data_IF_092539507890
#
_entry.id   IF_092539507890
#
_cell.length_a   1.000
_cell.length_b   1.000
_cell.length_c   1.000
_cell.angle_alpha   90.00
_cell.angle_beta   90.00
_cell.angle_gamma   90.00
#
_symmetry.space_group_name_H-M   'P 1'
#
loop_
_entity.id
_entity.type
_entity.pdbx_description
1 polymer ?
#
# COMPACT_ATOMS: atom_id res chain seq x y z
N UNK A 1 64.67 36.20 68.32
CA UNK A 1 64.17 34.91 69.72
C UNK A 1 64.77 35.67 70.82
N UNK A 2 64.29 35.93 72.54
CA UNK A 2 64.72 35.50 73.41
C UNK A 2 63.82 34.88 74.51
N UNK A 3 64.64 34.02 75.23
CA UNK A 3 64.01 33.00 76.48
C UNK A 3 63.94 34.27 77.49
N UNK A 4 62.64 33.98 78.18
CA UNK A 4 62.43 35.37 79.38
C UNK A 4 62.27 33.80 80.27
N UNK A 5 61.90 32.51 80.23
CA UNK A 5 61.51 32.07 81.62
C UNK A 5 62.14 30.45 80.85
N UNK A 6 62.56 29.96 82.21
CA UNK A 6 62.37 28.32 82.24
C UNK A 6 61.93 27.90 83.58
N UNK A 7 61.02 26.97 83.28
CA UNK A 7 60.38 26.08 84.12
C UNK A 7 60.25 24.74 84.08
N UNK A 8 60.49 23.85 84.88
CA UNK A 8 59.38 22.92 84.95
C UNK A 8 59.56 21.52 86.49
N UNK A 9 59.49 20.54 86.25
CA UNK A 9 58.99 19.43 87.54
C UNK A 9 59.64 18.41 87.01
N UNK A 10 60.05 17.55 88.32
CA UNK A 10 60.61 16.14 87.84
C UNK A 10 61.38 15.93 86.68
N UNK A 11 62.51 16.82 86.28
CA UNK A 11 63.03 16.31 85.45
C UNK A 11 64.77 15.81 85.69
N UNK A 12 65.02 14.26 85.21
CA UNK A 12 66.29 13.93 85.49
C UNK A 12 67.22 14.53 86.89
N UNK A 13 67.68 15.11 87.28
CA UNK A 13 68.86 15.32 88.66
C UNK A 13 67.84 16.71 88.88
N UNK A 14 67.20 17.62 88.33
CA UNK A 14 66.27 18.38 89.56
C UNK A 14 64.63 17.47 90.04
N UNK A 15 64.83 17.94 91.14
CA UNK A 15 63.44 17.21 91.84
C UNK A 15 62.43 18.15 92.36
N UNK A 16 60.94 18.01 91.72
CA UNK A 16 59.90 18.64 92.30
C UNK A 16 59.97 20.13 91.23
N UNK A 17 59.28 21.08 91.89
CA UNK A 17 59.50 22.24 90.98
C UNK A 17 60.45 22.98 90.79
N UNK A 18 60.92 23.29 89.88
CA UNK A 18 62.24 24.31 89.52
C UNK A 18 61.55 25.27 88.25
N UNK A 19 61.73 26.77 88.80
CA UNK A 19 61.95 28.18 87.92
C UNK A 19 63.12 28.73 87.83
N UNK A 20 63.65 28.99 86.62
CA UNK A 20 63.96 30.57 86.55
C UNK A 20 63.78 31.38 85.52
N UNK A 21 63.52 32.41 86.21
CA UNK A 21 62.92 33.77 85.53
C UNK A 21 64.32 34.95 85.35
N UNK A 22 64.09 34.89 83.96
CA UNK A 22 65.30 35.51 83.62
C UNK A 22 65.15 37.17 83.47
N UNK A 23 63.83 37.48 84.01
CA UNK A 23 62.79 38.75 84.00
C UNK A 23 63.01 39.45 85.23
N UNK A 24 63.72 38.81 86.43
CA UNK A 24 63.55 38.94 87.36
C UNK A 24 64.80 39.53 87.88
N UNK A 25 65.72 40.26 89.32
CA UNK A 25 66.51 40.56 89.74
C UNK A 25 66.90 39.61 90.05
N UNK A 26 68.42 39.23 90.52
CA UNK A 26 69.34 39.83 89.34
C UNK A 26 69.83 39.47 88.05
N UNK A 27 68.65 38.56 87.40
CA UNK A 27 69.18 37.89 85.98
C UNK A 27 68.73 39.15 84.96
N UNK A 28 68.20 39.81 85.49
CA UNK A 28 67.02 41.13 84.60
C UNK A 28 68.48 41.60 84.07
N UNK A 29 69.16 42.10 84.96
CA UNK A 29 70.37 43.51 84.64
C UNK A 29 71.84 42.64 84.35
N UNK A 30 71.81 41.75 84.52
CA UNK A 30 73.12 41.24 84.61
C UNK A 30 73.96 40.92 82.73
N UNK A 31 72.92 40.39 82.23
CA UNK A 31 73.65 40.24 80.11
C UNK A 31 74.02 39.09 80.57
N UNK A 32 74.71 38.83 81.27
CA UNK A 32 75.70 37.35 81.22
C UNK A 32 75.77 36.81 82.61
N UNK A 33 75.59 35.54 82.93
CA UNK A 33 75.19 34.81 83.86
C UNK A 33 75.92 33.16 83.78
N UNK A 34 76.37 32.94 85.28
CA UNK A 34 77.46 31.48 85.36
C UNK A 34 76.54 30.76 85.93
N UNK A 35 75.78 29.14 85.09
CA UNK A 35 75.04 28.05 85.96
C UNK A 35 76.51 27.38 86.47
N UNK A 36 76.81 27.25 88.18
CA UNK A 36 77.72 26.82 88.06
C UNK A 36 77.03 26.01 89.67
N UNK A 37 77.92 24.83 89.85
CA UNK A 37 77.50 23.71 90.95
C UNK A 37 77.98 22.43 90.29
N UNK A 38 78.09 21.72 91.65
CA UNK A 38 78.82 20.49 90.83
C UNK A 38 78.47 19.09 90.23
N UNK A 39 78.98 18.42 89.82
CA UNK A 39 78.81 17.15 88.44
C UNK A 39 77.50 16.76 88.58
N UNK A 40 76.94 16.41 88.23
CA UNK A 40 75.02 16.15 88.83
C UNK A 40 73.87 17.09 89.18
N UNK A 41 74.80 18.14 89.84
CA UNK A 41 73.79 19.25 90.09
C UNK A 41 72.39 19.27 89.18
N UNK A 42 72.45 18.99 87.95
CA UNK A 42 70.89 19.21 87.48
C UNK A 42 71.40 20.86 86.10
N UNK A 43 72.79 21.20 86.02
CA UNK A 43 72.91 22.56 85.08
C UNK A 43 72.48 21.91 84.29
N UNK A 44 73.03 20.81 83.65
CA UNK A 44 72.71 20.30 82.20
C UNK A 44 71.19 20.33 81.57
N UNK A 45 70.65 19.21 82.79
CA UNK A 45 68.96 19.43 83.04
C UNK A 45 68.25 20.47 82.63
N UNK A 46 68.90 21.46 82.96
CA UNK A 46 67.56 22.61 82.81
C UNK A 46 67.75 23.14 81.26
N UNK A 47 68.90 22.81 80.05
CA UNK A 47 69.61 23.17 79.41
C UNK A 47 68.32 22.18 78.52
N UNK A 48 68.39 20.84 78.59
CA UNK A 48 67.64 20.04 78.53
C UNK A 48 65.75 20.21 78.25
N UNK A 49 65.66 21.19 79.85
CA UNK A 49 64.17 21.47 79.82
C UNK A 49 64.06 22.78 78.82
N UNK A 50 64.65 23.53 78.03
CA UNK A 50 65.03 24.55 77.27
C UNK A 50 64.07 23.77 75.71
N UNK A 51 65.31 22.45 75.71
CA UNK A 51 65.24 21.94 74.45
C UNK A 51 64.13 21.41 74.36
N UNK A 52 63.28 20.33 75.23
CA UNK A 52 62.36 19.64 75.42
C UNK A 52 60.81 20.49 75.42
N UNK A 53 60.89 21.66 75.88
CA UNK A 53 60.02 22.28 75.59
C UNK A 53 59.41 23.00 74.41
N UNK A 54 60.91 23.44 73.73
CA UNK A 54 61.00 23.79 72.08
C UNK A 54 60.62 22.74 71.21
N UNK A 55 61.34 21.77 71.22
CA UNK A 55 61.51 20.54 70.41
C UNK A 55 61.02 19.40 70.62
N UNK A 56 60.59 18.87 71.74
CA UNK A 56 61.04 17.59 72.50
C UNK A 56 61.55 16.62 71.77
N UNK A 57 62.92 17.33 71.87
CA UNK A 57 63.98 16.44 71.72
C UNK A 57 65.20 17.31 72.42
N UNK A 58 66.85 16.42 72.83
CA UNK A 58 67.48 16.50 73.59
C UNK A 58 68.61 16.59 72.67
N UNK A 59 69.41 17.62 72.88
CA UNK A 59 71.35 16.96 72.43
C UNK A 59 71.77 16.00 73.01
N UNK A 60 71.61 15.28 74.51
CA UNK A 60 72.15 14.70 75.09
C UNK A 60 71.59 13.48 74.53
N UNK A 61 70.22 13.53 74.38
CA UNK A 61 69.67 11.81 73.93
C UNK A 61 70.02 11.23 72.61
N UNK A 62 70.08 12.35 72.00
CA UNK A 62 70.38 12.00 69.96
C UNK A 62 72.18 11.71 70.29
N UNK A 63 72.92 12.19 71.33
CA UNK A 63 74.40 11.29 71.22
C UNK A 63 74.73 10.17 71.67
N UNK A 64 73.44 9.71 72.10
CA UNK A 64 73.60 8.14 72.53
C UNK A 64 73.60 7.11 71.30
N UNK A 65 74.97 7.02 70.74
CA UNK A 65 75.66 5.82 69.28
C UNK A 65 75.30 4.45 69.38
N UNK A 66 74.39 4.17 70.27
CA UNK A 66 74.19 2.85 70.13
C UNK A 66 72.68 2.49 69.76
N UNK A 67 72.56 1.92 68.77
CA UNK A 67 70.75 1.57 68.14
C UNK A 67 70.51 0.43 69.59
N UNK A 68 69.71 0.55 69.89
CA UNK A 68 68.37 -0.39 70.58
C UNK A 68 69.06 -0.30 71.83
N UNK A 69 69.40 0.72 72.77
CA UNK A 69 69.78 0.28 73.92
C UNK A 69 68.71 0.13 75.00
N UNK A 70 67.94 -0.62 75.35
CA UNK A 70 66.37 -0.83 76.00
C UNK A 70 66.52 -0.32 77.54
N UNK A 71 66.43 0.87 78.10
CA UNK A 71 66.64 1.31 79.37
C UNK A 71 64.69 0.47 80.09
N UNK A 72 65.17 0.04 81.10
CA UNK A 72 64.39 -0.74 82.26
C UNK A 72 63.97 0.98 83.00
N UNK A 73 62.67 1.07 82.85
CA UNK A 73 61.54 2.02 83.78
C UNK A 73 61.15 1.28 84.74
N UNK A 74 60.08 0.47 84.63
CA UNK A 74 59.02 -0.06 85.61
C UNK A 74 58.08 -1.02 85.56
N UNK A 75 58.71 -2.49 86.21
CA UNK A 75 58.52 -3.71 85.57
C UNK A 75 59.36 -4.34 84.65
N UNK A 76 58.27 -4.99 83.53
CA UNK A 76 59.19 -5.39 82.65
C UNK A 76 59.49 -4.71 81.28
N UNK A 77 58.84 -3.25 81.47
CA UNK A 77 58.47 -2.24 80.23
C UNK A 77 59.71 -1.75 80.05
N UNK A 78 60.35 -2.01 78.57
CA UNK A 78 61.66 -0.53 78.66
C UNK A 78 60.99 0.70 77.69
N UNK A 79 62.50 1.34 77.85
CA UNK A 79 62.24 2.79 77.12
C UNK A 79 63.00 2.76 76.10
N UNK A 80 63.48 3.36 75.11
CA UNK A 80 64.15 3.79 73.80
C UNK A 80 65.12 4.44 74.41
N UNK A 81 66.57 4.15 74.52
CA UNK A 81 67.43 5.33 75.40
C UNK A 81 67.73 6.57 74.47
N UNK A 82 67.21 6.59 73.56
CA UNK A 82 66.83 8.13 72.55
C UNK A 82 65.39 9.04 72.52
N UNK A 83 64.50 8.14 73.74
CA UNK A 83 63.31 8.49 74.12
C UNK A 83 63.13 9.75 75.03
N UNK A 84 62.56 10.97 74.60
CA UNK A 84 62.76 11.64 75.79
C UNK A 84 61.80 12.25 76.94
N UNK A 85 60.72 10.90 76.86
CA UNK A 85 59.92 10.20 78.01
C UNK A 85 61.15 10.08 79.12
N UNK A 86 62.21 9.83 78.74
CA UNK A 86 63.39 9.01 79.60
C UNK A 86 64.30 9.98 80.44
N UNK A 87 63.80 11.06 80.38
CA UNK A 87 64.52 12.76 81.17
C UNK A 87 63.11 12.91 82.30
N UNK A 88 61.80 12.05 82.58
CA UNK A 88 60.74 12.02 83.43
C UNK A 88 61.99 11.23 84.77
N UNK A 89 61.96 12.13 85.79
CA UNK A 89 62.45 11.58 87.28
C UNK A 89 62.21 10.06 87.68
N UNK A 90 62.81 9.32 87.66
CA UNK A 90 62.34 8.04 88.36
C UNK A 90 61.21 7.94 89.84
N UNK A 91 60.50 7.24 89.93
CA UNK A 91 59.56 7.13 91.11
C UNK A 91 58.47 8.16 91.17
N UNK A 92 58.66 9.50 90.06
CA UNK A 92 57.61 10.29 90.35
C UNK A 92 56.64 10.06 89.00
N UNK A 93 55.37 10.60 89.16
CA UNK A 93 53.95 10.28 88.59
C UNK A 93 54.07 11.00 87.19
N UNK A 94 54.26 12.13 87.16
CA UNK A 94 54.26 13.55 85.91
C UNK A 94 56.04 13.87 86.14
N UNK A 95 55.98 14.96 84.83
CA UNK A 95 56.82 15.66 84.64
C UNK A 95 56.40 16.65 83.60
N UNK A 96 57.01 17.90 83.62
CA UNK A 96 57.53 18.59 82.85
C UNK A 96 57.89 19.79 82.66
N UNK A 97 58.19 20.68 81.04
CA UNK A 97 59.50 21.62 80.63
C UNK A 97 58.59 22.66 80.36
N UNK A 98 58.73 23.70 80.72
CA UNK A 98 58.08 24.95 79.93
C UNK A 98 58.96 26.23 79.86
N UNK A 99 59.10 26.75 78.50
CA UNK A 99 59.91 27.69 78.94
C UNK A 99 59.00 29.13 78.19
N UNK A 100 59.07 30.43 78.63
CA UNK A 100 58.60 31.43 77.95
C UNK A 100 59.35 32.04 76.98
N UNK A 101 59.40 32.80 76.20
CA UNK A 101 60.08 33.49 74.98
C UNK A 101 59.63 33.88 74.51
N UNK A 102 60.49 34.73 73.58
CA UNK A 102 59.60 35.97 72.57
C UNK A 102 59.98 34.87 71.39
N UNK A 103 59.51 35.29 70.16
CA UNK A 103 59.44 35.06 69.07
C UNK A 103 60.13 35.71 67.78
N UNK A 104 60.43 35.59 66.29
CA UNK A 104 61.24 36.69 65.43
C UNK A 104 60.06 37.20 65.18
N UNK A 105 59.12 37.20 65.74
CA UNK A 105 57.68 37.98 64.48
C UNK A 105 57.29 39.00 66.33
N UNK A 106 58.07 39.01 67.17
CA UNK A 106 58.11 40.36 68.54
C UNK A 106 57.10 39.85 69.57
N UNK A 107 56.06 38.37 69.60
CA UNK A 107 55.33 37.95 70.23
C UNK A 107 55.67 37.03 71.42
N UNK A 108 55.20 37.05 72.38
CA UNK A 108 55.34 36.08 73.70
C UNK A 108 54.75 35.02 73.70
N UNK A 109 55.96 33.84 73.95
CA UNK A 109 54.86 32.56 73.66
C UNK A 109 55.31 31.59 75.01
N UNK A 110 54.75 30.88 75.16
CA UNK A 110 54.74 29.79 76.29
C UNK A 110 54.62 28.19 75.76
N UNK A 111 55.70 27.94 75.62
CA UNK A 111 55.65 26.37 75.00
C UNK A 111 55.81 25.41 76.88
N UNK A 112 55.12 24.22 76.29
CA UNK A 112 55.13 23.83 77.78
C UNK A 112 55.10 21.71 76.75
N UNK A 113 56.10 20.97 77.61
CA UNK A 113 56.20 20.04 77.01
C UNK A 113 55.49 19.17 78.37
N UNK A 114 55.01 17.91 78.47
CA UNK A 114 54.83 17.29 79.63
C UNK A 114 54.88 15.79 79.15
N UNK A 115 55.11 15.04 79.85
CA UNK A 115 54.92 13.42 80.37
C UNK A 115 54.23 13.36 81.63
N UNK A 116 53.29 11.96 81.75
CA UNK A 116 52.52 11.35 82.63
C UNK A 116 52.78 10.18 82.78
N UNK A 117 52.50 9.28 83.70
CA UNK A 117 52.63 8.29 83.66
C UNK A 117 51.02 7.20 84.02
N UNK A 118 51.16 6.37 83.38
CA UNK A 118 49.18 5.54 83.62
C UNK A 118 48.84 6.43 84.80
N UNK A 119 47.92 6.67 85.39
CA UNK A 119 46.65 7.01 86.21
C UNK A 119 47.41 7.87 87.64
N UNK A 120 48.71 8.73 86.98
CA UNK A 120 49.21 9.31 87.27
C UNK A 120 49.83 8.89 89.16
N UNK A 121 50.05 8.01 88.99
CA UNK A 121 50.94 7.27 89.87
C UNK A 121 52.49 6.54 89.01
N UNK A 122 53.35 6.70 90.59
CA UNK A 122 54.72 6.26 89.77
C UNK A 122 55.30 5.05 89.54
N UNK A 123 54.54 3.53 89.38
CA UNK A 123 54.46 1.99 89.65
C UNK A 123 53.76 2.61 87.91
N UNK A 124 53.10 3.76 87.30
CA UNK A 124 52.28 3.12 85.83
C UNK A 124 53.50 3.34 84.63
N UNK A 125 52.76 2.93 83.58
CA UNK A 125 53.65 2.87 82.45
C UNK A 125 53.69 4.71 81.73
N UNK A 126 54.67 4.60 80.72
CA UNK A 126 54.81 6.22 80.46
C UNK A 126 53.73 6.36 79.12
N UNK A 127 53.09 7.29 78.97
CA UNK A 127 52.55 7.91 78.65
C UNK A 127 53.20 8.55 77.43
N UNK A 128 52.46 8.80 75.89
CA UNK A 128 52.73 9.56 75.04
C UNK A 128 53.22 10.83 75.76
N UNK A 129 53.87 11.59 75.02
CA UNK A 129 54.34 13.25 75.48
C UNK A 129 53.27 14.46 74.74
N UNK A 130 52.70 15.40 75.33
CA UNK A 130 52.08 16.39 74.99
C UNK A 130 52.63 17.04 75.17
N UNK A 131 52.72 18.45 74.00
CA UNK A 131 53.30 19.26 73.67
C UNK A 131 52.47 20.53 73.44
N UNK A 132 52.17 21.43 73.77
CA UNK A 132 51.44 23.21 73.95
C UNK A 132 51.93 24.17 73.48
N UNK A 133 51.20 24.96 72.83
CA UNK A 133 51.86 26.33 72.82
C UNK A 133 50.89 27.16 72.97
N UNK A 134 51.23 28.58 73.74
CA UNK A 134 50.21 29.60 74.19
C UNK A 134 50.65 30.88 73.76
N UNK A 135 50.35 31.82 73.20
CA UNK A 135 50.44 33.05 73.24
C UNK A 135 50.00 33.73 74.26
N UNK A 136 51.47 34.67 74.59
CA UNK A 136 51.57 35.30 75.84
C UNK A 136 50.26 37.06 75.70
N UNK A 137 50.08 37.62 76.61
CA UNK A 137 49.94 37.26 77.69
C UNK A 137 48.12 36.63 78.27
N UNK A 138 47.68 36.23 76.89
CA UNK A 138 46.05 36.31 77.12
C UNK A 138 46.16 34.72 76.90
N UNK A 139 47.04 33.94 76.91
CA UNK A 139 47.08 31.99 77.08
C UNK A 139 46.12 31.51 75.77
N UNK A 140 46.72 32.10 74.65
CA UNK A 140 45.91 31.63 73.55
C UNK A 140 46.54 30.30 73.12
N UNK A 141 45.58 29.18 72.47
CA UNK A 141 46.59 28.24 72.34
C UNK A 141 46.66 28.04 70.68
N UNK A 142 48.28 27.93 70.48
CA UNK A 142 48.82 27.92 68.81
C UNK A 142 48.77 26.73 68.74
N UNK A 143 47.85 26.18 67.69
CA UNK A 143 48.14 24.95 66.95
C UNK A 143 47.33 23.90 67.94
N UNK A 144 46.76 22.47 67.41
CA UNK A 144 45.90 21.94 68.15
C UNK A 144 46.46 20.39 68.52
N UNK A 145 47.57 19.55 67.59
CA UNK A 145 47.75 18.20 67.77
C UNK A 145 49.88 18.74 67.82
N UNK A 146 50.35 17.77 68.32
CA UNK A 146 51.59 17.49 68.82
C UNK A 146 52.55 17.90 67.69
N UNK A 147 52.16 17.72 66.05
CA UNK A 147 53.23 18.05 65.14
C UNK A 147 52.73 19.36 64.60
N UNK A 148 51.45 20.36 64.54
CA UNK A 148 51.10 21.22 64.34
C UNK A 148 51.60 22.21 65.56
N UNK A 149 51.88 22.56 66.43
CA UNK A 149 52.74 22.87 67.99
C UNK A 149 54.11 22.76 67.44
N UNK A 150 54.94 21.56 67.06
CA UNK A 150 56.31 21.83 66.60
C UNK A 150 56.67 22.89 65.66
N UNK A 151 55.80 22.67 64.56
CA UNK A 151 55.93 23.53 62.86
C UNK A 151 55.56 24.76 63.56
N UNK A 152 55.18 25.11 64.35
CA UNK A 152 54.79 26.58 64.48
C UNK A 152 55.61 26.89 65.66
N UNK A 153 56.33 26.17 66.54
CA UNK A 153 57.11 26.43 67.47
C UNK A 153 58.49 27.10 66.47
N UNK A 154 58.79 25.65 65.21
CA UNK A 154 60.01 26.13 64.32
C UNK A 154 59.75 27.43 63.56
N UNK A 155 58.55 28.02 63.23
CA UNK A 155 58.27 28.77 62.14
C UNK A 155 58.38 29.79 63.30
N UNK A 156 57.94 30.10 64.53
CA UNK A 156 57.97 31.62 65.09
C UNK A 156 59.47 31.50 65.71
N UNK A 157 60.41 30.73 66.19
CA UNK A 157 61.53 30.84 66.26
C UNK A 157 62.59 31.03 65.35
N UNK A 158 62.41 30.45 64.14
CA UNK A 158 62.68 30.25 62.83
C UNK A 158 64.16 29.88 62.38
N UNK A 159 64.36 28.68 63.58
CA UNK A 159 65.87 27.97 63.58
C UNK A 159 65.09 26.41 63.44
N UNK A 160 65.27 25.10 62.84
CA UNK A 160 64.88 24.24 63.48
C UNK A 160 66.23 23.51 64.52
N UNK A 161 66.02 22.15 65.52
CA UNK A 161 65.96 22.15 66.40
C UNK A 161 67.56 21.68 66.31
N UNK A 162 67.95 20.77 65.41
CA UNK A 162 69.57 21.27 64.83
C UNK A 162 70.53 22.85 64.40
N UNK A 163 69.30 23.59 63.79
CA UNK A 163 70.13 24.61 63.52
C UNK A 163 70.01 25.84 65.49
N UNK A 164 69.12 25.55 66.21
CA UNK A 164 68.88 25.85 67.62
C UNK A 164 69.88 25.64 68.33
N UNK A 165 70.42 23.85 68.14
CA UNK A 165 71.43 23.76 69.02
C UNK A 165 73.19 23.64 68.06
N UNK A 166 72.77 24.04 66.97
CA UNK A 166 74.26 24.98 66.69
C UNK A 166 74.68 26.62 66.76
N UNK A 167 73.32 27.18 66.93
CA UNK A 167 73.53 28.85 66.90
C UNK A 167 73.05 28.99 67.99
N UNK A 168 72.35 29.12 68.91
CA UNK A 168 71.90 29.67 70.09
C UNK A 168 72.02 28.40 71.68
N UNK A 169 72.12 27.25 71.60
CA UNK A 169 71.85 26.15 73.00
C UNK A 169 73.29 25.63 72.32
N UNK A 170 74.61 26.25 72.19
CA UNK A 170 75.73 25.42 72.03
C UNK A 170 76.10 24.19 73.51
N UNK A 171 75.81 22.74 73.28
CA UNK A 171 75.61 21.81 73.74
C UNK A 171 77.06 21.73 74.21
N UNK A 172 77.66 20.95 75.32
CA UNK A 172 79.38 20.68 75.35
C UNK A 172 79.38 19.88 74.32
N UNK A 173 80.77 19.57 73.52
CA UNK A 173 81.40 19.34 72.24
C UNK A 173 80.74 19.59 71.36
N UNK A 174 79.66 20.17 70.94
CA UNK A 174 78.88 20.63 69.88
C UNK A 174 79.41 22.10 69.08
N UNK A 175 80.26 22.80 69.74
CA UNK A 175 80.85 23.83 68.67
C UNK A 175 82.05 23.14 67.76
N UNK A 176 82.63 22.14 67.79
CA UNK A 176 83.57 21.65 66.68
C UNK A 176 83.03 20.70 66.12
N UNK A 177 81.96 20.35 66.20
CA UNK A 177 80.85 19.82 65.03
C UNK A 177 80.95 20.73 64.31
N UNK A 178 80.22 22.24 64.59
CA UNK A 178 80.12 23.28 63.95
C UNK A 178 81.39 23.53 62.77
N UNK A 179 82.45 23.17 63.24
CA UNK A 179 83.65 23.64 62.59
C UNK A 179 84.34 22.75 61.51
N UNK A 180 83.34 21.31 61.79
CA UNK A 180 83.56 20.50 60.83
C UNK A 180 82.60 19.76 59.60
N UNK A 181 81.35 20.71 60.33
CA UNK A 181 80.37 20.49 59.12
C UNK A 181 80.84 20.65 57.36
N UNK A 182 80.30 19.61 56.82
CA UNK A 182 80.71 19.66 55.09
C UNK A 182 79.71 20.88 54.61
N UNK A 183 80.67 21.37 53.44
CA UNK A 183 80.32 22.89 52.97
C UNK A 183 78.76 22.76 52.42
N UNK A 184 78.62 21.50 52.03
CA UNK A 184 76.46 21.65 51.67
C UNK A 184 75.69 22.22 52.86
N UNK A 185 76.24 20.92 54.27
CA UNK A 185 74.94 21.61 55.52
C UNK A 185 75.63 23.03 56.11
N UNK A 186 76.56 23.11 55.74
CA UNK A 186 76.95 24.60 56.25
C UNK A 186 76.21 25.75 55.36
N UNK A 187 76.19 25.25 54.36
CA UNK A 187 75.55 26.33 53.29
C UNK A 187 74.05 26.51 53.54
N UNK A 188 73.55 25.45 53.96
CA UNK A 188 71.75 25.58 54.07
C UNK A 188 71.53 26.36 55.27
N UNK A 189 72.63 25.47 56.34
CA UNK A 189 72.48 26.51 57.37
C UNK A 189 72.76 28.30 57.32
N UNK A 190 73.77 28.68 56.41
CA UNK A 190 74.08 30.02 56.32
C UNK A 190 72.85 30.32 55.79
N UNK A 191 71.99 30.07 54.53
CA UNK A 191 70.79 30.46 54.00
C UNK A 191 69.66 30.54 54.95
N UNK A 192 69.54 29.75 56.09
CA UNK A 192 68.57 29.77 56.71
C UNK A 192 68.82 30.72 57.50
N UNK A 193 70.11 31.29 58.10
CA UNK A 193 70.66 32.43 58.95
C UNK A 193 70.13 33.63 58.00
N UNK A 194 70.30 33.87 57.19
CA UNK A 194 70.58 34.78 56.15
C UNK A 194 69.40 35.14 55.39
N UNK A 195 68.51 33.80 55.11
CA UNK A 195 67.26 34.27 54.44
C UNK A 195 67.04 33.85 53.38
N UNK A 196 68.44 33.47 52.92
CA UNK A 196 68.93 33.30 51.02
C UNK A 196 68.26 32.64 50.45
N UNK A 197 67.19 31.89 50.87
CA UNK A 197 66.14 30.77 50.31
C UNK A 197 66.22 30.74 48.72
N UNK A 198 65.78 31.96 48.47
CA UNK A 198 65.61 32.66 47.64
C UNK A 198 66.39 32.27 45.97
N UNK A 199 68.15 32.03 46.48
CA UNK A 199 68.75 31.52 45.74
C UNK A 199 68.31 30.13 45.11
N UNK A 200 68.42 29.13 46.28
CA UNK A 200 68.02 27.77 45.37
C UNK A 200 66.86 27.76 44.73
N UNK A 201 65.65 28.40 45.46
CA UNK A 201 64.28 28.38 44.30
C UNK A 201 64.54 29.12 42.92
N UNK A 202 65.53 30.39 42.44
CA UNK A 202 65.98 30.70 41.26
C UNK A 202 66.46 29.36 40.46
N UNK A 203 68.00 28.47 41.26
CA UNK A 203 68.41 27.67 40.11
C UNK A 203 67.44 26.64 40.27
N UNK A 204 66.50 26.19 40.90
CA UNK A 204 65.66 25.04 40.28
C UNK A 204 64.85 25.84 39.14
N UNK A 205 64.13 26.61 39.00
CA UNK A 205 63.71 27.10 38.02
C UNK A 205 64.18 27.24 36.97
N UNK A 206 65.92 27.82 36.87
CA UNK A 206 66.71 27.61 35.94
C UNK A 206 66.91 26.30 35.03
N UNK A 207 67.15 25.43 35.88
CA UNK A 207 67.43 24.24 35.68
C UNK A 207 66.11 23.56 35.24
N UNK A 208 64.83 23.24 35.72
CA UNK A 208 63.76 23.57 34.87
C UNK A 208 63.08 23.61 33.07
N UNK A 209 63.85 25.05 33.21
CA UNK A 209 63.82 26.04 32.34
C UNK A 209 64.56 24.68 31.07
N UNK A 210 66.15 24.76 31.50
CA UNK A 210 66.55 24.40 30.28
C UNK A 210 66.60 23.02 30.26
N UNK A 211 65.54 21.98 31.28
CA UNK A 211 65.42 20.86 30.85
C UNK A 211 64.01 21.04 29.47
N UNK A 212 63.40 21.85 29.65
CA UNK A 212 62.26 21.84 28.51
C UNK A 212 62.93 22.25 26.96
N UNK A 213 63.50 23.31 27.47
CA UNK A 213 64.37 23.41 26.00
C UNK A 213 64.93 22.23 25.12
N UNK A 214 65.83 21.94 26.20
CA UNK A 214 66.12 20.81 25.42
C UNK A 214 65.42 19.46 24.77
N UNK A 215 64.46 19.77 25.43
CA UNK A 215 63.28 18.60 25.05
C UNK A 215 62.63 18.98 23.61
N UNK A 216 62.69 20.32 23.41
CA UNK A 216 62.05 20.72 22.07
C UNK A 216 62.86 20.82 21.22
N UNK A 217 64.81 21.40 21.81
CA UNK A 217 65.44 21.05 20.37
C UNK A 217 65.86 19.69 20.08
N UNK A 218 65.72 18.73 20.57
CA UNK A 218 65.42 16.94 20.78
C UNK A 218 64.16 16.92 19.36
N UNK A 219 63.46 17.25 20.26
CA UNK A 219 61.99 17.12 18.90
C UNK A 219 62.11 18.11 17.62
N UNK A 220 62.68 18.68 17.93
CA UNK A 220 62.92 19.82 16.45
C UNK A 220 64.35 18.91 15.58
N UNK A 221 65.09 18.45 16.24
CA UNK A 221 66.23 17.37 15.88
C UNK A 221 65.63 16.34 14.93
N UNK A 222 64.67 15.28 15.69
CA UNK A 222 63.66 13.96 15.16
C UNK A 222 63.45 14.61 14.00
N UNK A 223 62.73 15.74 13.44
CA UNK A 223 61.95 16.43 12.81
C UNK A 223 62.74 16.78 11.91
N UNK A 224 63.50 17.36 11.81
CA UNK A 224 64.53 17.59 10.42
C UNK A 224 65.06 16.21 10.31
N UNK A 225 65.71 15.39 10.73
CA UNK A 225 65.83 13.88 10.87
C UNK A 225 65.17 13.23 9.67
N UNK A 226 64.03 13.11 9.63
CA UNK A 226 62.68 12.77 9.21
C UNK A 226 62.39 13.47 7.83
N UNK A 227 62.66 14.77 8.03
CA UNK A 227 62.50 15.86 6.59
C UNK A 227 63.60 16.34 6.31
N UNK A 228 64.51 15.25 5.77
CA UNK A 228 65.94 15.51 4.97
C UNK A 228 65.36 15.92 3.98
N UNK A 229 65.70 17.61 3.56
CA UNK A 229 65.38 18.54 2.53
C UNK A 229 67.48 18.11 1.45
N UNK A 230 66.25 17.34 0.23
CA UNK A 230 67.30 17.11 -0.72
C UNK A 230 68.78 18.48 -0.31
N UNK A 231 69.94 17.88 -0.90
CA UNK A 231 70.82 18.80 -1.14
C UNK A 231 70.27 20.04 -2.04
N UNK A 232 70.86 21.15 -2.19
CA UNK A 232 70.58 22.40 -3.39
C UNK A 232 71.10 21.72 -4.51
N UNK A 233 72.33 20.82 -4.76
CA UNK A 233 72.43 19.92 -6.06
C UNK A 233 71.60 18.58 -5.87
N UNK A 234 71.13 18.29 -5.63
CA UNK A 234 70.61 16.34 -5.94
C UNK A 234 68.92 17.67 -6.50
N UNK A 235 68.08 18.85 -5.42
CA UNK A 235 67.02 19.93 -5.84
C UNK A 235 67.37 20.51 -6.65
N UNK A 236 68.03 20.73 -7.50
CA UNK A 236 68.52 21.79 -8.55
C UNK A 236 68.32 20.74 -10.12
N UNK A 237 68.78 19.54 -9.94
CA UNK A 237 68.86 18.45 -10.73
C UNK A 237 67.38 17.62 -11.15
N UNK A 238 66.97 17.55 -9.50
CA UNK A 238 65.25 17.05 -9.81
C UNK A 238 64.60 18.53 -10.21
N UNK A 239 64.87 19.29 -10.22
CA UNK A 239 63.70 20.50 -10.59
C UNK A 239 64.23 20.21 -12.08
N UNK A 240 65.44 20.66 -12.82
CA UNK A 240 65.80 20.51 -14.24
C UNK A 240 65.24 19.13 -15.08
N UNK A 241 64.83 17.71 -14.25
CA UNK A 241 64.32 16.92 -14.50
C UNK A 241 62.31 17.13 -14.86
N UNK A 242 62.23 17.66 -13.73
CA UNK A 242 61.18 17.60 -13.55
C UNK A 242 60.29 18.42 -14.75
N UNK A 243 61.10 20.11 -14.93
CA UNK A 243 61.00 20.95 -16.20
C UNK A 243 60.94 20.51 -17.63
N UNK A 244 62.00 19.91 -17.47
CA UNK A 244 62.47 18.38 -18.85
C UNK A 244 61.16 17.80 -19.55
N UNK A 245 60.56 17.24 -17.94
CA UNK A 245 59.81 15.93 -18.32
C UNK A 245 57.81 16.88 -18.54
N UNK A 246 57.91 18.35 -18.18
CA UNK A 246 56.89 18.62 -18.24
C UNK A 246 56.74 19.76 -19.60
N UNK A 247 58.07 19.82 -19.97
CA UNK A 247 58.13 20.28 -21.07
C UNK A 247 57.75 19.09 -22.48
N UNK A 248 58.28 17.89 -22.07
CA UNK A 248 58.10 16.46 -22.77
C UNK A 248 56.50 16.58 -22.73
N UNK A 249 56.18 16.33 -21.75
CA UNK A 249 54.41 16.05 -21.81
C UNK A 249 53.81 17.23 -22.51
N UNK A 250 53.80 18.64 -22.23
CA UNK A 250 53.50 19.56 -22.97
C UNK A 250 53.43 19.37 -24.98
N UNK A 251 54.87 18.86 -25.53
CA UNK A 251 54.72 18.51 -26.59
C UNK A 251 53.95 17.45 -27.46
N UNK A 252 54.34 16.31 -26.34
CA UNK A 252 53.50 15.08 -26.47
C UNK A 252 51.53 15.24 -26.68
N UNK A 253 51.22 15.97 -26.17
CA UNK A 253 49.89 16.41 -25.55
C UNK A 253 49.23 17.18 -26.77
N UNK A 254 50.26 18.28 -27.21
CA UNK A 254 50.03 19.35 -28.62
C UNK A 254 49.78 18.24 -29.61
N UNK A 255 50.97 17.53 -29.85
CA UNK A 255 51.02 16.45 -31.16
C UNK A 255 50.00 15.39 -31.15
N UNK A 256 49.41 14.85 -30.01
CA UNK A 256 47.73 13.92 -29.47
C UNK A 256 46.67 14.59 -29.87
N UNK A 257 46.56 16.15 -30.07
CA UNK A 257 45.25 16.68 -30.13
C UNK A 257 45.31 17.13 -31.61
N UNK A 258 46.68 17.63 -32.43
CA UNK A 258 46.72 17.38 -33.97
C UNK A 258 46.05 15.98 -34.52
N UNK A 259 46.87 15.18 -33.85
CA UNK A 259 46.54 13.89 -34.28
C UNK A 259 45.10 13.29 -34.21
N UNK A 260 44.33 13.81 -32.83
CA UNK A 260 43.15 13.68 -33.21
C UNK A 260 42.45 14.08 -33.82
N UNK A 261 42.59 15.49 -33.45
CA UNK A 261 41.80 16.39 -35.20
C UNK A 261 41.99 15.28 -37.00
N UNK A 262 43.09 15.23 -37.02
CA UNK A 262 43.54 14.41 -38.42
C UNK A 262 42.54 13.35 -38.41
N UNK A 263 42.36 12.56 -37.39
CA UNK A 263 41.65 11.10 -37.20
C UNK A 263 40.30 11.53 -37.31
N UNK A 264 39.03 12.91 -36.73
CA UNK A 264 38.59 13.22 -36.66
C UNK A 264 37.45 13.81 -38.11
N UNK A 265 38.50 14.18 -38.72
CA UNK A 265 38.88 14.61 -40.04
C UNK A 265 38.79 13.45 -41.26
N UNK A 266 39.60 12.77 -41.35
CA UNK A 266 39.64 11.23 -41.42
C UNK A 266 38.09 10.21 -42.03
N UNK A 267 37.90 10.24 -40.73
CA UNK A 267 36.65 9.45 -40.33
C UNK A 267 35.19 10.63 -40.91
N UNK A 268 35.30 11.45 -40.64
CA UNK A 268 34.21 12.82 -41.28
C UNK A 268 33.96 12.36 -43.32
N UNK A 269 35.58 12.77 -43.28
CA UNK A 269 35.88 12.43 -44.94
C UNK A 269 35.10 11.09 -45.16
N UNK A 270 35.46 10.08 -44.84
CA UNK A 270 35.11 8.85 -45.15
C UNK A 270 33.71 8.72 -44.90
N UNK A 271 32.96 8.85 -44.15
CA UNK A 271 31.58 8.96 -43.74
C UNK A 271 30.67 9.61 -45.09
N UNK A 272 31.05 10.91 -45.54
CA UNK A 272 30.50 12.35 -45.66
C UNK A 272 30.82 11.44 -47.55
N UNK A 273 31.95 10.55 -47.77
CA UNK A 273 32.64 10.01 -48.97
C UNK A 273 31.43 8.74 -49.49
N UNK A 274 31.20 7.92 -48.16
CA UNK A 274 30.24 6.81 -48.74
C UNK A 274 28.55 7.68 -48.66
N UNK A 275 28.27 8.31 -47.92
CA UNK A 275 26.88 8.87 -48.02
C UNK A 275 27.06 9.35 -49.43
N UNK A 276 27.66 10.28 -49.83
CA UNK A 276 27.71 11.01 -51.47
C UNK A 276 27.74 9.43 -52.66
N UNK A 277 28.04 8.35 -52.24
CA UNK A 277 28.34 7.12 -53.43
C UNK A 277 26.97 6.84 -53.47
N UNK A 278 26.46 6.47 -51.58
CA UNK A 278 24.85 5.72 -51.77
C UNK A 278 23.89 6.80 -51.92
N UNK A 279 23.86 8.11 -52.46
CA UNK A 279 23.02 8.90 -52.61
C UNK A 279 23.18 9.01 -54.49
N UNK A 280 24.12 8.78 -55.05
CA UNK A 280 24.54 8.61 -56.41
C UNK A 280 23.49 7.34 -56.75
N UNK A 281 23.68 6.27 -55.92
CA UNK A 281 23.26 5.02 -56.53
C UNK A 281 22.19 5.35 -56.08
N UNK A 282 21.33 5.67 -55.04
CA UNK A 282 20.08 5.75 -54.86
C UNK A 282 18.98 6.84 -55.70
N UNK A 283 20.37 8.11 -56.80
CA UNK A 283 19.76 8.47 -57.84
C UNK A 283 19.81 8.17 -58.95
N UNK A 284 21.01 7.12 -59.68
CA UNK A 284 20.84 6.33 -60.76
C UNK A 284 20.08 5.06 -60.55
N UNK A 285 19.26 4.43 -59.36
CA UNK A 285 18.05 3.37 -59.33
C UNK A 285 16.68 4.45 -59.57
N UNK A 286 17.03 5.37 -58.95
CA UNK A 286 15.29 6.42 -59.22
C UNK A 286 15.41 7.03 -60.58
N UNK A 287 16.57 7.15 -61.21
CA UNK A 287 16.66 7.29 -62.78
C UNK A 287 16.29 6.03 -63.51
N UNK A 288 16.96 4.97 -62.98
CA UNK A 288 16.94 3.39 -63.95
C UNK A 288 15.16 3.28 -63.66
N UNK A 289 14.63 3.44 -62.57
CA UNK A 289 12.93 3.07 -62.10
C UNK A 289 12.41 4.02 -63.14
N UNK A 290 12.18 5.47 -63.24
CA UNK A 290 11.96 6.22 -63.69
C UNK A 290 11.92 5.96 -65.51
N UNK A 291 13.14 5.66 -65.97
CA UNK A 291 13.21 5.07 -67.60
C UNK A 291 12.12 3.44 -67.76
N UNK A 292 12.44 2.42 -67.12
CA UNK A 292 12.12 1.54 -66.91
C UNK A 292 9.95 1.71 -66.59
N UNK A 293 9.50 2.90 -66.00
CA UNK A 293 8.35 3.32 -66.32
C UNK A 293 7.92 3.83 -67.27
N UNK A 294 8.82 5.01 -68.60
CA UNK A 294 8.59 5.50 -69.31
C UNK A 294 7.45 4.92 -70.19
N UNK A 295 7.45 3.61 -70.75
CA UNK A 295 6.67 3.08 -71.18
C UNK A 295 4.79 2.73 -70.65
N UNK A 296 4.91 2.80 -69.75
CA UNK A 296 3.84 3.03 -68.80
C UNK A 296 3.71 4.26 -68.71
N UNK A 297 3.83 5.30 -68.34
CA UNK A 297 3.63 6.76 -68.33
C UNK A 297 3.09 7.03 -70.45
N UNK A 298 3.79 6.48 -70.93
CA UNK A 298 3.36 6.54 -72.50
C UNK A 298 2.03 6.28 -72.59
N UNK A 299 1.78 5.25 -72.20
CA UNK A 299 0.36 3.87 -72.43
C UNK A 299 -0.61 4.88 -71.48
N UNK A 300 -0.44 5.81 -70.13
CA UNK A 300 -1.53 6.16 -69.30
C UNK A 300 -1.80 7.43 -70.09
N UNK A 301 -0.91 8.11 -70.44
CA UNK A 301 -0.72 9.62 -71.53
C UNK A 301 -1.74 9.18 -72.99
N UNK A 302 -1.41 7.94 -73.63
CA UNK A 302 -2.95 7.55 -74.20
C UNK A 302 -3.92 7.05 -74.37
N UNK A 303 -3.83 6.81 -72.78
CA UNK A 303 -5.23 6.46 -72.27
C UNK A 303 -6.48 7.79 -71.65
N UNK A 304 -5.41 8.20 -71.37
CA UNK A 304 -6.13 9.96 -71.18
C UNK A 304 -6.77 10.67 -72.07
N UNK A 305 -5.90 10.54 -73.03
CA UNK A 305 -6.41 11.18 -74.79
C UNK A 305 -7.43 10.27 -75.04
N UNK A 306 -7.55 9.39 -75.27
CA UNK A 306 -8.61 8.34 -75.25
C UNK A 306 -10.05 8.89 -74.29
N UNK A 307 -9.84 9.13 -73.02
CA UNK A 307 -10.57 8.83 -71.83
C UNK A 307 -12.06 9.67 -72.66
N UNK A 308 -11.89 11.16 -73.57
CA UNK A 308 -13.29 11.81 -73.76
C UNK A 308 -14.08 11.04 -74.77
N UNK A 309 -13.36 10.18 -75.81
CA UNK A 309 -14.02 9.22 -76.73
C UNK A 309 -14.63 8.27 -76.10
N UNK A 310 -14.72 7.85 -74.68
CA UNK A 310 -15.40 6.42 -73.98
C UNK A 310 -16.80 6.64 -74.15
N UNK A 311 -17.19 8.00 -73.95
CA UNK A 311 -18.62 8.60 -73.21
C UNK A 311 -19.05 8.14 -75.06
N UNK A 312 -18.54 8.54 -76.26
CA UNK A 312 -19.03 8.46 -77.93
C UNK A 312 -18.87 6.42 -77.99
N UNK A 313 -17.90 5.51 -77.54
CA UNK A 313 -17.92 4.36 -77.69
C UNK A 313 -18.94 3.76 -77.30
N UNK A 314 -19.43 4.43 -75.65
CA UNK A 314 -20.93 3.33 -75.43
C UNK A 314 -21.90 3.73 -75.87
N UNK A 315 -21.91 5.47 -76.66
CA UNK A 315 -23.23 5.92 -77.33
C UNK A 315 -23.12 5.20 -78.51
N UNK A 316 -21.92 4.86 -79.59
CA UNK A 316 -22.23 3.61 -80.21
C UNK A 316 -22.65 2.52 -80.06
N UNK A 317 -22.14 1.58 -79.14
CA UNK A 317 -22.99 0.79 -78.18
C UNK A 317 -24.74 0.86 -77.66
N UNK A 318 -24.83 1.91 -77.14
CA UNK A 318 -26.00 2.14 -76.91
C UNK A 318 -26.91 2.15 -78.44
N UNK A 319 -26.70 2.97 -79.36
CA UNK A 319 -27.31 3.32 -80.91
C UNK A 319 -27.53 1.73 -81.18
N UNK A 320 -25.91 1.06 -81.68
CA UNK A 320 -26.31 -0.14 -81.89
C UNK A 320 -27.27 -1.20 -81.55
N UNK A 321 -27.17 -0.97 -79.75
CA UNK A 321 -28.38 -1.70 -79.48
C UNK A 321 -29.61 -1.48 -79.79
N UNK A 322 -29.83 -0.39 -79.52
CA UNK A 322 -31.37 0.58 -79.94
C UNK A 322 -31.63 0.75 -81.46
N UNK A 323 -30.84 0.05 -82.24
CA UNK A 323 -30.90 0.44 -83.96
C UNK A 323 -31.23 -1.83 -84.66
N UNK A 324 -30.58 -2.53 -83.48
CA UNK A 324 -30.91 -4.13 -83.03
C UNK A 324 -32.75 -4.05 -82.52
N UNK A 325 -33.05 -3.00 -81.76
CA UNK A 325 -33.89 -3.58 -80.74
C UNK A 325 -35.24 -3.22 -81.82
N UNK A 326 -35.25 -1.48 -82.59
CA UNK A 326 -36.12 -0.89 -83.17
C UNK A 326 -36.07 -2.30 -84.26
N UNK A 327 -34.86 -2.44 -84.97
CA UNK A 327 -35.05 -3.51 -86.18
C UNK A 327 -36.18 -4.51 -85.89
N UNK A 328 -35.88 -5.18 -84.68
CA UNK A 328 -36.90 -6.18 -84.57
C UNK A 328 -38.13 -5.97 -83.83
N UNK A 329 -38.44 -4.80 -83.61
CA UNK A 329 -39.37 -4.35 -83.63
C UNK A 329 -40.47 -4.31 -84.92
N UNK A 330 -39.87 -3.57 -86.10
CA UNK A 330 -39.90 -3.17 -86.79
C UNK A 330 -40.72 -4.77 -87.61
N UNK A 331 -39.78 -5.53 -87.67
CA UNK A 331 -39.85 -6.73 -88.20
C UNK A 331 -41.36 -7.65 -87.79
N UNK A 332 -40.70 -7.49 -86.27
CA UNK A 332 -42.28 -7.69 -85.39
C UNK A 332 -43.61 -7.03 -86.30
N UNK A 333 -43.73 -6.13 -86.20
CA UNK A 333 -45.07 -5.08 -86.94
C UNK A 333 -45.04 -5.74 -88.08
N UNK A 334 -44.39 -5.76 -88.90
CA UNK A 334 -44.21 -6.52 -90.06
C UNK A 334 -44.88 -7.37 -90.41
N UNK A 335 -44.89 -8.38 -89.84
CA UNK A 335 -45.36 -9.92 -89.44
C UNK A 335 -46.72 -9.53 -88.86
N UNK A 336 -47.08 -9.16 -87.91
CA UNK A 336 -48.12 -8.89 -86.93
C UNK A 336 -49.13 -7.78 -88.94
N UNK A 337 -49.14 -6.87 -89.09
CA UNK A 337 -49.24 -6.29 -89.93
C UNK A 337 -49.96 -7.27 -91.37
N UNK A 338 -48.95 -8.25 -91.58
CA UNK A 338 -49.48 -9.04 -92.61
C UNK A 338 -50.23 -10.00 -92.46
N UNK A 339 -50.07 -10.36 -90.69
CA UNK A 339 -51.16 -11.95 -90.66
C UNK A 339 -52.53 -10.88 -89.92
N UNK A 340 -52.41 -9.66 -89.73
CA UNK A 340 -53.79 -8.50 -90.06
C UNK A 340 -54.43 -8.75 -91.17
N UNK A 341 -53.47 -8.18 -92.57
CA UNK A 341 -54.37 -8.56 -93.82
C UNK A 341 -55.00 -9.56 -94.03
N UNK A 342 -54.29 -11.28 -94.09
CA UNK A 342 -54.34 -12.31 -94.14
C UNK A 342 -55.96 -12.79 -93.53
N UNK A 343 -55.77 -12.30 -91.98
CA UNK A 343 -56.91 -12.54 -91.40
C UNK A 343 -58.33 -11.79 -92.02
N UNK A 344 -57.99 -10.19 -92.36
CA UNK A 344 -58.93 -9.73 -92.63
C UNK A 344 -59.56 -10.30 -93.73
N UNK A 345 -57.98 -10.50 -94.54
CA UNK A 345 -58.63 -11.18 -96.25
C UNK A 345 -59.98 -12.97 -96.00
N UNK A 346 -59.82 -13.29 -95.24
CA UNK A 346 -60.70 -14.55 -94.60
C UNK A 346 -61.30 -14.65 -94.13
N UNK A 347 -61.42 -13.39 -92.74
CA UNK A 347 -62.73 -13.00 -92.30
C UNK A 347 -63.59 -12.52 -93.58
N UNK A 348 -63.30 -11.72 -94.50
CA UNK A 348 -63.76 -11.02 -95.55
C UNK A 348 -64.62 -12.03 -96.82
N UNK A 349 -63.76 -13.37 -97.19
CA UNK A 349 -63.99 -14.37 -97.79
C UNK A 349 -65.27 -15.20 -96.64
N UNK A 350 -65.14 -15.33 -95.73
CA UNK A 350 -66.08 -15.83 -94.75
C UNK A 350 -67.49 -15.07 -94.43
N UNK A 351 -67.82 -14.21 -94.80
CA UNK A 351 -68.68 -13.33 -94.84
C UNK A 351 -69.15 -13.18 -95.76
N UNK A 352 -68.41 -13.26 -97.30
CA UNK A 352 -69.12 -13.56 -98.88
C UNK A 352 -69.82 -14.62 -98.98
N UNK A 353 -69.58 -16.18 -97.99
CA UNK A 353 -69.99 -17.49 -98.22
C UNK A 353 -70.69 -17.28 -97.52
N UNK A 354 -70.97 -16.45 -95.77
CA UNK A 354 -72.49 -16.42 -95.08
C UNK A 354 -73.24 -15.59 -95.71
N UNK A 355 -72.73 -14.71 -96.51
CA UNK A 355 -73.70 -13.84 -97.01
C UNK A 355 -74.94 -14.88 -98.33
N UNK A 356 -73.98 -15.60 -99.28
CA UNK A 356 -74.32 -16.24 -100.08
C UNK A 356 -75.27 -17.50 -99.18
N UNK A 357 -74.83 -17.92 -98.46
CA UNK A 357 -75.30 -19.08 -98.04
C UNK A 357 -77.27 -18.57 -97.17
N UNK A 358 -77.03 -17.47 -96.34
CA UNK A 358 -78.01 -16.73 -96.33
C UNK A 358 -78.79 -16.35 -97.40
N UNK A 359 -78.46 -16.00 -98.42
CA UNK A 359 -79.23 -15.76 -99.83
C UNK A 359 -79.97 -16.82 -100.10
N UNK A 360 -79.63 -17.84 -100.36
CA UNK A 360 -80.11 -19.02 -100.57
C UNK A 360 -80.78 -19.85 -99.91
N UNK A 361 -80.74 -19.43 -98.41
CA UNK A 361 -81.67 -20.13 -97.22
C UNK A 361 -82.87 -19.37 -97.26
N UNK A 362 -83.13 -18.13 -97.45
CA UNK A 362 -84.05 -16.87 -98.20
C UNK A 362 -84.45 -17.59 -99.04
N UNK A 363 -84.43 -17.97 -100.51
CA UNK A 363 -84.90 -17.99 -101.64
C UNK A 363 -85.36 -19.41 -101.50
N UNK A 364 -84.76 -20.47 -100.93
CA UNK A 364 -85.41 -21.54 -100.03
C UNK A 364 -86.64 -21.89 -99.25
N UNK A 365 -86.94 -20.62 -98.40
CA UNK A 365 -87.84 -20.40 -97.49
C UNK A 365 -88.64 -19.80 -98.54
N UNK A 366 -88.41 -19.03 -99.50
CA UNK A 366 -89.83 -18.01 -99.90
C UNK A 366 -90.26 -19.40 -101.27
N UNK A 367 -89.79 -20.20 -101.45
CA UNK A 367 -90.09 -21.23 -102.92
C UNK A 367 -90.82 -22.32 -101.68
N UNK A 368 -90.14 -22.87 -100.70
CA UNK A 368 -90.96 -23.06 -100.02
C UNK A 368 -92.40 -23.07 -99.00
N UNK A 369 -92.84 -21.28 -99.04
CA UNK A 369 -93.88 -20.61 -98.22
C UNK A 369 -95.51 -21.05 -98.73
N UNK A 370 -95.65 -21.26 -100.25
CA UNK A 370 -96.47 -21.88 -101.46
C UNK A 370 -97.46 -23.05 -100.59
N UNK A 371 -95.92 -24.19 -100.40
CA UNK A 371 -95.94 -25.72 -100.20
C UNK A 371 -95.97 -25.83 -98.49
N UNK A 372 -95.70 -25.05 -98.09
CA UNK A 372 -96.23 -25.27 -96.65
C UNK A 372 -97.25 -24.56 -96.38
N UNK A 373 -97.76 -23.44 -96.98
CA UNK A 373 -99.51 -22.98 -96.73
C UNK A 373 -100.47 -24.29 -97.02
N UNK A 374 -99.59 -24.58 -98.64
CA UNK A 374 -100.84 -26.07 -98.68
C UNK A 374 -100.72 -26.73 -97.98
N UNK A 375 -100.04 -27.14 -97.11
CA UNK A 375 -99.52 -28.23 -95.88
C UNK A 375 -100.16 -27.75 -94.79
N UNK A 376 -100.27 -26.29 -94.17
CA UNK A 376 -101.32 -25.86 -93.55
C UNK A 376 -102.66 -26.06 -93.37
N UNK A 377 -102.98 -25.97 -95.02
CA UNK A 377 -104.51 -25.93 -95.39
C UNK A 377 -105.15 -27.16 -95.29
N UNK A 378 -104.11 -28.29 -95.89
CA UNK A 378 -104.08 -29.94 -95.72
C UNK A 378 -104.75 -30.19 -94.23
N UNK A 379 -103.53 -29.66 -93.33
CA UNK A 379 -103.24 -30.11 -91.82
C UNK A 379 -104.49 -29.69 -91.22
N UNK A 380 -104.98 -28.10 -91.40
CA UNK A 380 -106.21 -27.41 -91.01
C UNK A 380 -107.68 -28.48 -91.33
N UNK A 381 -107.77 -29.05 -93.09
CA UNK A 381 -108.58 -30.33 -93.16
C UNK A 381 -108.70 -31.09 -92.37
N UNK A 382 -107.55 -31.88 -92.23
CA UNK A 382 -107.62 -33.31 -91.46
C UNK A 382 -107.79 -32.96 -89.83
N UNK A 383 -107.61 -31.89 -89.15
CA UNK A 383 -107.95 -31.23 -88.29
C UNK A 383 -109.26 -31.23 -88.10
N UNK A 384 -109.87 -31.11 -88.97
CA UNK A 384 -111.40 -30.80 -88.56
C UNK A 384 -112.27 -32.01 -89.09
N UNK A 385 -111.52 -32.77 -89.89
CA UNK A 385 -112.09 -34.16 -89.92
C UNK A 385 -111.83 -35.46 -88.55
N UNK A 386 -110.73 -35.21 -88.22
CA UNK A 386 -110.37 -36.09 -87.06
C UNK A 386 -111.63 -36.10 -85.96
N UNK A 387 -112.18 -35.25 -85.40
CA UNK A 387 -112.98 -35.44 -84.37
C UNK A 387 -114.13 -36.28 -85.17
N UNK A 388 -114.66 -36.01 -86.09
CA UNK A 388 -116.12 -36.76 -86.90
C UNK A 388 -115.31 -38.27 -86.91
N UNK A 389 -114.27 -38.34 -87.44
CA UNK A 389 -114.05 -39.85 -87.30
C UNK A 389 -113.75 -40.23 -86.20
N UNK A 390 -113.20 -40.05 -85.18
CA UNK A 390 -113.02 -40.34 -83.69
C UNK A 390 -114.29 -40.73 -83.33
N UNK A 391 -115.69 -39.84 -83.59
CA UNK A 391 -116.47 -40.18 -82.97
C UNK A 391 -117.88 -40.72 -84.08
N UNK A 392 -117.01 -41.23 -85.37
CA UNK A 392 -118.03 -42.53 -85.60
C UNK A 392 -117.11 -43.78 -85.31
N UNK A 393 -115.84 -43.93 -85.07
CA UNK A 393 -115.26 -44.77 -84.86
C UNK A 393 -115.53 -45.46 -83.11
N UNK A 394 -115.77 -44.34 -82.46
CA UNK A 394 -116.02 -44.92 -81.08
C UNK A 394 -117.58 -45.16 -80.98
N UNK A 395 -118.14 -44.42 -81.90
CA UNK A 395 -119.48 -45.16 -81.64
C UNK A 395 -119.99 -46.45 -82.86
N UNK A 396 -119.31 -46.76 -83.48
CA UNK A 396 -118.77 -48.49 -84.34
C UNK A 396 -118.62 -48.71 -82.89
N UNK A 397 -117.39 -48.99 -82.28
CA UNK A 397 -116.92 -49.65 -81.32
C UNK A 397 -117.66 -50.13 -79.99
N UNK A 398 -118.71 -49.27 -80.07
CA UNK A 398 -120.05 -48.91 -78.42
C UNK A 398 -121.01 -49.89 -78.97
N UNK A 399 -121.26 -49.37 -80.32
CA UNK A 399 -122.56 -50.43 -80.98
C UNK A 399 -122.11 -52.10 -81.02
N UNK A 400 -120.77 -52.53 -81.16
CA UNK A 400 -120.19 -53.45 -81.22
C UNK A 400 -120.23 -54.37 -80.17
N UNK A 401 -119.61 -53.57 -79.10
CA UNK A 401 -119.70 -53.94 -77.42
C UNK A 401 -121.24 -54.18 -77.02
N UNK A 402 -122.28 -53.75 -77.25
CA UNK A 402 -123.66 -53.41 -77.02
C UNK A 402 -124.25 -54.43 -77.51
N UNK A 403 -123.97 -55.06 -78.74
CA UNK A 403 -124.42 -55.82 -79.92
C UNK A 403 -123.97 -57.58 -79.17
N UNK A 404 -122.98 -57.93 -78.81
CA UNK A 404 -121.68 -58.57 -78.49
C UNK A 404 -122.88 -58.85 -76.85
N UNK A 405 -123.01 -58.41 -76.56
CA UNK A 405 -123.29 -58.20 -74.75
C UNK A 405 -125.06 -58.32 -75.06
N UNK A 406 -125.89 -58.02 -75.90
CA UNK A 406 -127.41 -58.13 -75.92
C UNK A 406 -127.09 -59.71 -76.68
N UNK A 407 -126.24 -60.02 -77.62
CA UNK A 407 -126.15 -61.32 -77.67
C UNK A 407 -125.75 -62.67 -76.48
N UNK A 408 -124.85 -62.37 -75.41
CA UNK A 408 -124.94 -63.01 -74.76
C UNK A 408 -126.17 -62.86 -73.59
N UNK A 409 -127.09 -62.29 -73.41
CA UNK A 409 -128.36 -61.66 -72.94
C UNK A 409 -128.99 -62.43 -73.15
N UNK A 410 -129.44 -63.05 -74.44
CA UNK A 410 -130.41 -63.82 -75.00
C UNK A 410 -130.40 -64.90 -74.95
N UNK A 411 -128.92 -65.80 -74.94
CA UNK A 411 -128.45 -66.54 -74.89
C UNK A 411 -128.84 -67.67 -73.70
N UNK A 412 -128.48 -66.33 -72.62
CA UNK A 412 -128.95 -66.70 -70.94
C UNK A 412 -130.16 -66.79 -70.85
N UNK A 413 -131.11 -66.11 -71.47
CA UNK A 413 -132.55 -66.26 -71.15
C UNK A 413 -133.47 -67.14 -72.05
N UNK A 414 -132.63 -67.47 -73.05
CA UNK A 414 -133.48 -68.57 -73.73
C UNK A 414 -133.00 -70.21 -73.29
N UNK A 415 -132.12 -70.32 -72.46
CA UNK A 415 -131.11 -71.33 -71.26
C UNK A 415 -132.54 -71.11 -70.18
N UNK A 416 -132.41 -69.93 -69.56
CA UNK A 416 -133.68 -70.23 -68.50
C UNK A 416 -134.99 -70.75 -68.89
N UNK A 417 -135.24 -70.43 -70.20
CA UNK A 417 -137.28 -70.12 -70.56
C UNK A 417 -136.92 -71.95 -70.64
N UNK A 418 -135.71 -72.60 -71.30
CA UNK A 418 -136.15 -74.17 -71.64
C UNK A 418 -136.26 -74.57 -70.42
N UNK A 419 -135.54 -74.26 -69.40
CA UNK A 419 -135.19 -75.03 -67.63
C UNK A 419 -136.84 -74.44 -66.99
N UNK A 420 -137.42 -73.57 -67.27
CA UNK A 420 -138.52 -73.25 -66.75
C UNK A 420 -139.42 -73.85 -67.40
N UNK A 421 -139.90 -74.41 -68.45
CA UNK A 421 -140.75 -74.93 -69.14
C UNK A 421 -140.63 -76.87 -68.73
N UNK A 422 -139.37 -76.93 -68.90
CA UNK A 422 -139.36 -78.44 -67.87
C UNK A 422 -140.03 -78.51 -66.57
N UNK A 423 -139.84 -77.08 -65.59
CA UNK A 423 -140.26 -77.38 -64.72
C UNK A 423 -141.99 -77.00 -64.12
N UNK A 424 -141.84 -76.69 -65.30
CA UNK A 424 -143.98 -76.34 -65.67
C UNK A 424 -144.13 -77.68 -65.94
N UNK A 425 -143.96 -78.25 -66.57
CA UNK A 425 -144.44 -79.51 -67.21
C UNK A 425 -144.26 -80.30 -66.17
N UNK A 426 -143.21 -81.17 -65.59
CA UNK A 426 -142.92 -81.18 -64.00
C UNK A 426 -144.12 -80.99 -63.22
N UNK A 427 -144.48 -79.54 -62.87
CA UNK A 427 -145.56 -79.72 -61.56
C UNK A 427 -147.20 -79.25 -62.06
N UNK A 428 -147.11 -79.53 -63.49
CA UNK A 428 -148.29 -79.84 -64.28
C UNK A 428 -148.81 -81.32 -64.08
N UNK A 429 -147.29 -82.01 -63.92
CA UNK A 429 -148.08 -83.99 -63.64
C UNK A 429 -148.13 -83.62 -61.97
N UNK A 430 -147.66 -82.99 -61.31
CA UNK A 430 -147.74 -83.00 -59.84
C UNK A 430 -149.21 -82.41 -59.38
N UNK A 431 -149.73 -81.59 -60.10
CA UNK A 431 -151.24 -81.12 -59.86
C UNK A 431 -152.14 -82.14 -59.82
N UNK A 432 -152.17 -82.81 -61.10
CA UNK A 432 -152.78 -83.98 -61.84
C UNK A 432 -152.74 -85.00 -60.81
N UNK A 433 -152.12 -84.91 -59.88
CA UNK A 433 -152.11 -86.38 -58.78
C UNK A 433 -152.43 -85.66 -57.63
N UNK A 434 -152.87 -84.59 -57.03
CA UNK A 434 -153.21 -84.34 -55.79
C UNK A 434 -154.75 -83.30 -55.71
N UNK A 435 -155.54 -83.68 -56.52
CA UNK A 435 -156.52 -82.92 -56.98
C UNK A 435 -157.81 -82.65 -55.56
N UNK A 436 -157.63 -83.82 -54.29
CA UNK A 436 -158.15 -83.72 -53.61
C UNK A 436 -158.45 -82.59 -52.32
N UNK A 437 -157.48 -81.41 -52.32
CA UNK A 437 -157.42 -80.38 -51.15
C UNK A 437 -157.83 -79.19 -51.43
N UNK A 438 -158.68 -79.03 -53.04
CA UNK A 438 -159.51 -77.74 -53.22
C UNK A 438 -160.23 -77.43 -52.49
N UNK A 439 -161.08 -77.72 -51.80
CA UNK A 439 -162.19 -77.35 -51.08
C UNK A 439 -161.48 -76.44 -49.90
N UNK A 440 -160.29 -76.37 -49.39
CA UNK A 440 -159.88 -75.55 -48.38
C UNK A 440 -159.88 -73.91 -48.78
N UNK A 441 -159.59 -73.55 -50.43
CA UNK A 441 -159.22 -72.71 -50.90
C UNK A 441 -159.97 -71.68 -51.19
N UNK A 442 -160.82 -71.87 -51.57
CA UNK A 442 -162.14 -70.66 -51.77
C UNK A 442 -162.53 -70.02 -51.13
N UNK A 443 -162.69 -70.18 -49.89
CA UNK A 443 -163.33 -69.57 -48.65
C UNK A 443 -162.40 -68.55 -47.75
N UNK A 444 -161.25 -67.67 -48.43
CA UNK A 444 -160.73 -67.21 -47.66
C UNK A 444 -160.70 -65.51 -47.28
N UNK A 445 -161.45 -65.25 -48.55
CA UNK A 445 -161.98 -63.43 -48.74
C UNK A 445 -162.62 -62.65 -47.70
N UNK A 446 -164.16 -63.73 -46.88
CA UNK A 446 -165.02 -62.99 -46.00
C UNK A 446 -164.42 -62.73 -44.96
N UNK A 447 -163.20 -63.45 -44.80
CA UNK A 447 -163.04 -62.97 -43.34
C UNK A 447 -161.53 -61.65 -43.84
N UNK A 448 -160.99 -61.29 -44.74
CA UNK A 448 -160.44 -60.21 -45.08
C UNK A 448 -161.27 -58.92 -45.41
N UNK A 449 -162.37 -59.02 -45.67
CA UNK A 449 -163.08 -57.66 -45.57
C UNK A 449 -163.80 -57.24 -44.64
N UNK A 450 -163.84 -57.69 -43.70
CA UNK A 450 -163.74 -57.41 -42.06
C UNK A 450 -162.33 -56.48 -41.86
N UNK A 451 -161.17 -56.39 -42.40
CA UNK A 451 -160.35 -55.46 -42.01
C UNK A 451 -160.21 -53.81 -42.65
N UNK A 452 -161.11 -53.82 -43.82
CA UNK A 452 -161.05 -52.03 -44.69
C UNK A 452 -161.84 -51.13 -44.83
N UNK A 453 -163.03 -52.05 -43.73
CA UNK A 453 -163.65 -50.49 -44.17
C UNK A 453 -163.26 -48.85 -42.65
N UNK A 454 -162.14 -49.07 -42.05
CA UNK A 454 -161.90 -48.21 -41.14
C UNK A 454 -161.28 -47.10 -41.46
N UNK A 455 -160.47 -47.14 -42.86
CA UNK A 455 -159.28 -46.06 -43.12
C UNK A 455 -159.92 -44.45 -43.71
N UNK A 456 -160.87 -44.63 -44.32
CA UNK A 456 -161.51 -43.66 -44.69
C UNK A 456 -161.86 -42.51 -44.30
N UNK A 457 -162.31 -42.08 -42.71
CA UNK A 457 -163.15 -41.56 -42.06
C UNK A 457 -162.15 -40.78 -40.98
N UNK A 458 -160.53 -40.88 -41.52
CA UNK A 458 -159.48 -40.17 -41.51
C UNK A 458 -159.75 -38.58 -42.02
N UNK A 459 -160.53 -38.60 -43.33
CA UNK A 459 -161.27 -37.50 -43.83
C UNK A 459 -161.18 -36.04 -43.48
N UNK A 460 -161.69 -34.94 -44.32
CA UNK A 460 -162.41 -33.79 -44.88
C UNK A 460 -162.45 -32.95 -43.83
N UNK A 461 -160.99 -32.93 -43.04
CA UNK A 461 -161.17 -31.78 -41.90
C UNK A 461 -160.20 -30.67 -42.18
N UNK A 462 -158.94 -30.83 -42.97
CA UNK A 462 -157.90 -29.49 -43.09
C UNK A 462 -158.26 -28.56 -44.53
N UNK A 463 -159.39 -28.69 -45.21
CA UNK A 463 -159.37 -27.84 -46.09
C UNK A 463 -160.26 -26.66 -45.67
N UNK A 464 -160.32 -25.90 -44.64
CA UNK A 464 -161.35 -24.82 -44.50
C UNK A 464 -160.60 -23.80 -43.76
N UNK A 465 -159.37 -23.99 -43.33
CA UNK A 465 -158.81 -22.79 -42.42
C UNK A 465 -158.62 -21.39 -42.87
N UNK A 466 -157.38 -20.94 -44.24
CA UNK A 466 -156.34 -20.23 -44.11
C UNK A 466 -156.55 -19.07 -45.21
N UNK A 467 -158.00 -19.16 -45.74
CA UNK A 467 -158.45 -17.91 -46.60
C UNK A 467 -158.83 -16.21 -45.71
N UNK A 468 -158.04 -16.09 -44.96
CA UNK A 468 -158.57 -15.04 -43.77
C UNK A 468 -157.01 -13.98 -43.95
N UNK A 469 -155.98 -13.61 -44.32
CA UNK A 469 -154.91 -13.24 -44.43
C UNK A 469 -154.23 -12.93 -45.92
N UNK A 470 -154.94 -11.82 -46.79
CA UNK A 470 -155.69 -10.21 -46.74
C UNK A 470 -155.26 -9.57 -45.81
N UNK A 471 -154.04 -8.19 -46.50
CA UNK A 471 -154.68 -6.72 -46.88
C UNK A 471 -154.45 -5.80 -45.72
N UNK A 472 -153.31 -6.02 -44.92
CA UNK A 472 -152.98 -5.25 -44.24
C UNK A 472 -151.68 -4.15 -44.43
#
# INVERSE_FOLDING_TARGET
MKILKISGKNLASLAGEFEVDFQQEPLASAGLFAISGPTGAGKSTLLDALCLALYDATPRLLKVLGRGSALPDVGKETVNAQDTRTLLRRGTPDGYAQVDFVGNDGASYRARWSVRRSRTRAEGALQATAMSLHQLPALQPVGGTKTEVKDEIEKRIGLSFDQFTRAVLLAQNEFSTFLKTEDNERGELLETLTGSSIYTDISMRAFERAKKEKQVLERLGEKLADQRPLSPEERAETETLCGAAEATLQHVDLRKAVLELQQRWHQETHKLQSQATAAQQALDSAAADSAAAAGRHAALAQWELLQPARALADDVARLANDIAGTGAALEAARVQTAQAAETEAQLAASAQLAAAALLAHETAQRDAAPLLDQAKALDASIGAHVPAHRQARDGAQAADQANDTARGALQALQQRQQAMQAEQETGRLWLASHQHWQALAASWQLSDQLFAQAGQAAAQADAADAAVAQAA
#
